data_IF_941386142548
#
_entry.id   IF_941386142548
#
_cell.length_a   1.000
_cell.length_b   1.000
_cell.length_c   1.000
_cell.angle_alpha   90.00
_cell.angle_beta   90.00
_cell.angle_gamma   90.00
#
_symmetry.space_group_name_H-M   'P 1'
#
loop_
_entity.id
_entity.type
_entity.pdbx_description
1 polymer ?
#
# COMPACT_ATOMS: atom_id res chain seq x y z
N UNK A 1 11.82 15.25 24.43
CA UNK A 1 10.34 14.82 24.35
C UNK A 1 10.24 13.34 23.75
N UNK A 2 9.26 12.85 25.04
CA UNK A 2 9.35 11.25 24.93
C UNK A 2 8.17 11.35 24.11
N UNK A 3 8.05 10.66 23.22
CA UNK A 3 6.72 10.39 22.08
C UNK A 3 6.04 9.50 23.34
N UNK A 4 5.10 9.47 23.39
CA UNK A 4 3.55 8.85 23.89
C UNK A 4 4.22 7.49 22.91
N UNK A 5 4.18 5.91 23.57
CA UNK A 5 3.72 5.18 22.88
C UNK A 5 2.47 4.61 23.50
N UNK A 6 1.46 4.77 22.05
CA UNK A 6 0.47 4.81 21.97
C UNK A 6 0.18 2.87 22.74
N UNK A 7 -0.32 2.58 23.75
CA UNK A 7 -0.57 1.41 24.52
C UNK A 7 -1.12 0.62 23.12
N UNK A 8 -1.14 -0.82 23.12
CA UNK A 8 -1.57 -1.16 22.01
C UNK A 8 -2.35 -2.54 22.80
N UNK A 9 -3.58 -2.37 22.86
CA UNK A 9 -4.14 -3.38 22.97
C UNK A 9 -4.61 -4.92 22.68
N UNK A 10 -4.45 -5.66 23.67
CA UNK A 10 -5.12 -7.57 22.88
C UNK A 10 -6.24 -7.19 22.29
N UNK A 11 -6.43 -7.87 21.13
CA UNK A 11 -7.73 -7.90 20.25
C UNK A 11 -8.57 -9.07 20.88
N UNK A 12 -8.24 -9.88 22.08
CA UNK A 12 -9.30 -10.96 22.64
C UNK A 12 -9.75 -9.96 23.89
N UNK A 13 -8.76 -9.46 24.48
CA UNK A 13 -9.89 -9.48 26.02
C UNK A 13 -9.21 -7.10 26.58
N UNK A 14 -8.83 -6.86 25.46
CA UNK A 14 -8.31 -5.24 26.02
C UNK A 14 -7.15 -4.89 26.85
N UNK A 15 -6.62 -6.17 27.25
CA UNK A 15 -5.30 -6.23 27.84
C UNK A 15 -3.95 -5.46 27.02
N UNK A 16 -3.20 -5.16 27.75
CA UNK A 16 -1.87 -4.43 27.33
C UNK A 16 -1.68 -6.05 26.58
N UNK A 17 -1.22 -5.79 25.07
CA UNK A 17 -0.41 -6.67 24.29
C UNK A 17 0.77 -6.45 24.31
N UNK A 18 1.39 -7.54 23.84
CA UNK A 18 3.17 -7.86 23.91
C UNK A 18 4.05 -8.35 22.14
N UNK A 19 2.56 -9.17 21.87
CA UNK A 19 3.25 -9.83 20.69
C UNK A 19 2.06 -9.05 19.24
N UNK A 20 2.24 -9.46 17.93
CA UNK A 20 1.73 -9.38 17.16
C UNK A 20 1.97 -10.18 16.41
N UNK A 21 0.51 -10.90 15.84
CA UNK A 21 0.57 -12.05 14.26
C UNK A 21 0.75 -11.11 13.39
N UNK A 22 1.49 -11.48 12.13
CA UNK A 22 1.82 -11.15 10.82
C UNK A 22 0.47 -11.13 10.26
N UNK A 23 0.27 -12.61 9.79
CA UNK A 23 -0.57 -13.16 9.43
C UNK A 23 -2.53 -12.64 9.81
N UNK A 24 -2.49 -12.82 10.95
CA UNK A 24 -4.09 -11.99 11.34
C UNK A 24 -3.94 -10.69 11.92
N UNK A 25 -3.21 -9.67 11.51
CA UNK A 25 -3.16 -8.55 12.51
C UNK A 25 -3.61 -7.92 13.12
N UNK A 26 -3.19 -9.21 14.15
CA UNK A 26 -4.05 -8.46 15.33
C UNK A 26 -2.74 -8.72 16.18
N UNK A 27 -3.29 -8.13 17.41
CA UNK A 27 -2.34 -7.63 18.99
C UNK A 27 -2.85 -8.96 20.07
N UNK A 28 -2.21 -9.46 20.71
CA UNK A 28 -2.34 -10.56 22.24
C UNK A 28 -1.18 -9.96 23.03
N UNK A 29 -1.84 -10.40 24.62
CA UNK A 29 -1.62 -10.25 25.25
C UNK A 29 -0.50 -11.56 25.42
N UNK A 30 0.15 -12.19 26.56
CA UNK A 30 0.88 -13.41 26.88
C UNK A 30 0.02 -14.83 26.53
N UNK A 31 -1.34 -14.13 27.79
CA UNK A 31 -2.38 -15.89 27.31
C UNK A 31 -2.54 -16.05 26.32
N UNK A 32 -3.45 -14.85 25.37
CA UNK A 32 -4.17 -15.60 24.05
C UNK A 32 -3.05 -15.66 23.29
N UNK A 33 -1.97 -14.86 22.77
CA UNK A 33 -0.95 -15.68 22.25
C UNK A 33 -0.52 -17.24 22.49
N UNK A 34 -0.55 -17.46 23.59
CA UNK A 34 -0.31 -18.66 23.87
C UNK A 34 -1.25 -19.42 23.43
N UNK A 35 -2.80 -18.96 23.99
CA UNK A 35 -3.83 -19.89 23.68
C UNK A 35 -4.19 -19.89 22.21
N UNK A 36 -3.91 -19.13 21.22
CA UNK A 36 -4.28 -19.23 19.76
C UNK A 36 -2.94 -20.06 18.86
N UNK A 37 -2.05 -19.41 19.51
CA UNK A 37 -0.60 -19.96 18.35
C UNK A 37 0.20 -21.19 18.98
N UNK A 38 0.05 -21.61 20.62
CA UNK A 38 0.00 -23.27 20.97
C UNK A 38 -0.16 -24.31 19.78
N UNK A 39 -1.53 -24.25 19.65
CA UNK A 39 -2.14 -25.14 18.93
C UNK A 39 -1.37 -25.63 17.57
N UNK A 40 -1.11 -27.25 17.44
CA UNK A 40 0.07 -27.78 16.17
C UNK A 40 -0.45 -26.88 14.62
N UNK A 41 -1.81 -26.43 13.96
CA UNK A 41 -2.12 -25.68 13.04
C UNK A 41 -1.99 -24.64 13.11
N UNK A 42 -1.40 -23.83 13.65
CA UNK A 42 -0.86 -22.32 13.49
C UNK A 42 0.46 -22.38 13.07
N UNK A 43 1.61 -23.35 12.88
CA UNK A 43 2.71 -23.28 12.55
C UNK A 43 3.15 -22.51 11.28
N UNK A 44 2.62 -21.65 10.38
CA UNK A 44 2.47 -20.74 10.15
C UNK A 44 2.52 -19.15 10.09
N UNK A 45 2.23 -19.05 11.38
CA UNK A 45 2.03 -17.58 12.17
C UNK A 45 2.86 -17.08 12.41
N UNK A 46 3.71 -16.04 11.86
CA UNK A 46 5.10 -15.45 12.39
C UNK A 46 4.08 -13.89 13.62
N UNK A 47 5.01 -14.36 14.43
CA UNK A 47 4.57 -13.86 15.99
C UNK A 47 5.97 -13.29 16.36
N UNK A 48 5.63 -11.74 16.36
CA UNK A 48 6.47 -11.14 16.92
C UNK A 48 6.47 -9.84 17.73
N UNK A 49 7.33 -8.96 18.66
CA UNK A 49 7.16 -8.31 19.55
C UNK A 49 6.27 -7.28 19.00
N UNK A 50 5.79 -6.83 19.77
CA UNK A 50 4.72 -5.07 19.00
C UNK A 50 5.84 -4.16 19.18
N UNK A 51 6.61 -4.32 19.47
CA UNK A 51 8.51 -3.33 19.05
C UNK A 51 8.18 -3.34 17.33
N UNK A 52 8.52 -4.34 16.93
CA UNK A 52 8.71 -4.76 16.10
C UNK A 52 7.25 -4.62 14.52
N UNK A 53 6.08 -4.50 15.37
CA UNK A 53 5.04 -4.34 14.36
C UNK A 53 4.86 -3.52 13.01
N UNK A 54 5.81 -2.49 13.45
CA UNK A 54 5.36 -1.58 12.40
C UNK A 54 6.61 -1.73 11.10
N UNK A 55 7.85 -2.55 11.66
CA UNK A 55 8.82 -3.13 10.44
C UNK A 55 8.23 -4.18 9.89
N UNK A 56 7.62 -5.09 10.46
CA UNK A 56 7.00 -6.11 9.75
C UNK A 56 5.84 -5.91 8.67
N UNK A 57 5.14 -4.83 9.46
CA UNK A 57 3.84 -4.40 8.51
C UNK A 57 5.04 -3.39 7.42
N UNK A 58 5.57 -2.53 7.81
CA UNK A 58 6.59 -2.26 6.29
C UNK A 58 7.06 -3.43 5.49
N UNK A 59 7.87 -4.17 6.28
CA UNK A 59 8.38 -5.76 5.24
C UNK A 59 7.64 -6.03 4.43
N UNK A 60 6.14 -6.49 5.19
CA UNK A 60 4.95 -7.55 4.10
C UNK A 60 4.25 -6.26 3.21
N UNK A 61 4.31 -4.77 3.65
CA UNK A 61 3.91 -4.29 2.64
C UNK A 61 4.97 -3.60 1.36
N UNK A 62 6.50 -4.34 1.25
CA UNK A 62 7.72 -4.08 1.11
C UNK A 62 7.95 -5.19 -0.05
N UNK A 63 6.59 -6.59 0.25
CA UNK A 63 6.70 -7.93 -0.66
C UNK A 63 6.37 -7.13 -2.12
N UNK A 64 7.43 -7.46 -3.24
CA UNK A 64 7.06 -6.67 -4.64
C UNK A 64 6.07 -7.41 -5.06
N UNK A 65 5.20 -6.12 -5.72
CA UNK A 65 4.13 -6.46 -6.32
C UNK A 65 4.79 -7.79 -7.42
N UNK A 66 3.45 -8.90 -7.61
CA UNK A 66 4.36 -9.58 -8.73
C UNK A 66 3.36 -9.31 -9.65
N UNK A 67 3.18 -10.00 -11.08
CA UNK A 67 2.95 -10.01 -11.91
C UNK A 67 1.95 -11.07 -12.22
N UNK A 68 0.55 -11.02 -12.25
CA UNK A 68 -0.63 -11.62 -12.08
C UNK A 68 -0.41 -12.74 -13.40
N UNK A 69 0.51 -13.23 -14.34
CA UNK A 69 0.23 -13.54 -15.16
C UNK A 69 1.55 -14.54 -14.92
N UNK A 70 2.57 -13.58 -14.70
CA UNK A 70 4.17 -14.91 -14.92
C UNK A 70 5.12 -14.89 -12.97
N UNK A 71 3.96 -14.65 -12.33
CA UNK A 71 4.23 -14.59 -10.48
C UNK A 71 5.41 -14.16 -10.74
N UNK A 72 6.19 -13.25 -11.55
CA UNK A 72 7.73 -12.52 -11.33
C UNK A 72 8.01 -11.17 -10.45
N UNK A 73 9.07 -10.89 -9.73
CA UNK A 73 8.72 -9.42 -9.06
C UNK A 73 8.25 -8.27 -10.22
N UNK A 74 7.44 -7.65 -9.98
CA UNK A 74 7.32 -6.48 -11.06
C UNK A 74 8.35 -5.07 -10.70
N UNK A 75 8.90 -5.28 -9.59
CA UNK A 75 10.20 -4.46 -9.21
C UNK A 75 11.31 -3.97 -9.61
N UNK A 76 11.50 -5.18 -10.85
CA UNK A 76 12.54 -5.08 -11.45
C UNK A 76 12.58 -3.84 -12.31
N UNK A 77 11.22 -4.04 -13.13
CA UNK A 77 11.09 -3.76 -14.21
C UNK A 77 9.52 -3.13 -14.53
N UNK A 78 9.10 -2.08 -13.15
CA UNK A 78 7.27 -1.74 -13.45
C UNK A 78 6.99 -0.65 -14.93
N UNK A 79 6.42 -1.50 -15.62
CA UNK A 79 6.69 -0.72 -16.86
C UNK A 79 5.06 -0.76 -17.21
N UNK A 80 4.12 0.01 -17.63
CA UNK A 80 2.84 0.85 -17.99
C UNK A 80 2.15 0.63 -19.17
N UNK A 81 1.77 0.11 -19.46
CA UNK A 81 0.74 0.00 -20.81
C UNK A 81 0.09 1.23 -21.28
N UNK A 82 -0.18 2.09 -21.23
CA UNK A 82 -0.96 3.22 -21.44
C UNK A 82 -2.30 2.89 -22.18
N UNK A 83 -1.87 1.59 -23.46
CA UNK A 83 -3.44 1.51 -24.08
C UNK A 83 -4.20 0.90 -23.13
N UNK A 84 -3.80 -0.23 -22.44
CA UNK A 84 -4.25 -1.46 -21.28
C UNK A 84 -4.62 -0.88 -20.12
N UNK A 85 -4.02 0.61 -19.71
CA UNK A 85 -4.07 1.35 -18.68
C UNK A 85 -4.10 0.15 -17.36
N UNK A 86 -2.57 -0.41 -17.30
CA UNK A 86 -2.01 -1.58 -16.00
C UNK A 86 -0.79 -1.62 -16.39
N UNK A 87 -0.14 -1.89 -15.03
CA UNK A 87 1.02 -2.62 -15.01
C UNK A 87 1.60 -3.71 -15.27
N UNK A 88 2.57 -3.57 -15.78
CA UNK A 88 2.91 -5.00 -16.73
C UNK A 88 4.70 -5.64 -16.25
N UNK A 89 5.05 -6.84 -16.47
CA UNK A 89 6.27 -7.24 -16.35
C UNK A 89 6.74 -7.39 -18.29
N UNK A 90 8.47 -7.35 -17.83
CA UNK A 90 8.97 -7.90 -19.27
C UNK A 90 8.45 -9.10 -20.26
N UNK A 91 8.01 -10.11 -19.29
CA UNK A 91 7.33 -11.40 -20.10
C UNK A 91 6.35 -10.93 -20.84
N UNK A 92 5.49 -9.80 -20.16
CA UNK A 92 4.01 -9.42 -20.69
C UNK A 92 3.92 -8.50 -22.11
N UNK A 93 5.36 -7.67 -21.55
CA UNK A 93 5.89 -7.45 -22.97
C UNK A 93 6.84 -8.00 -24.36
N UNK A 94 7.36 -9.17 -24.27
CA UNK A 94 7.90 -9.79 -25.05
C UNK A 94 7.19 -10.71 -25.59
N UNK A 95 5.98 -11.23 -25.00
CA UNK A 95 6.30 -12.65 -25.51
C UNK A 95 4.05 -12.65 -25.39
N UNK A 96 3.79 -12.18 -24.96
CA UNK A 96 2.00 -12.05 -24.40
C UNK A 96 0.97 -10.80 -24.61
N UNK A 97 -0.15 -10.74 -24.02
CA UNK A 97 -1.03 -9.64 -23.88
C UNK A 97 -0.41 -8.51 -24.56
N UNK A 98 0.75 -7.75 -23.95
CA UNK A 98 0.99 -6.21 -24.14
C UNK A 98 2.33 -6.35 -25.51
N UNK A 99 2.66 -7.43 -26.11
CA UNK A 99 3.53 -7.28 -27.14
C UNK A 99 3.41 -6.39 -28.41
N UNK A 100 1.87 -6.40 -28.63
CA UNK A 100 1.22 -5.55 -29.58
C UNK A 100 0.87 -4.21 -28.76
N UNK A 101 1.20 -3.52 -27.85
CA UNK A 101 1.22 -2.36 -27.66
C UNK A 101 2.60 -1.77 -27.16
N UNK A 102 3.86 -2.15 -27.70
CA UNK A 102 5.41 -2.55 -27.24
C UNK A 102 5.68 -1.01 -27.31
N UNK A 103 5.16 0.13 -27.74
CA UNK A 103 5.36 1.58 -28.30
C UNK A 103 4.47 2.21 -27.70
N UNK A 104 3.73 1.39 -26.76
CA UNK A 104 2.90 2.37 -25.72
C UNK A 104 3.39 2.05 -24.10
N UNK A 105 4.12 1.17 -24.14
CA UNK A 105 4.60 0.53 -23.05
C UNK A 105 6.23 1.57 -22.39
N UNK A 106 5.36 2.52 -20.93
CA UNK A 106 6.46 3.45 -20.65
C UNK A 106 6.93 2.84 -19.03
N UNK A 107 8.16 3.19 -18.19
CA UNK A 107 8.09 3.13 -17.17
C UNK A 107 6.94 3.83 -16.25
N UNK A 108 6.40 3.13 -15.60
CA UNK A 108 5.68 3.24 -14.25
C UNK A 108 5.90 4.58 -13.84
N UNK A 109 7.43 5.01 -13.35
CA UNK A 109 7.66 6.37 -12.64
C UNK A 109 7.28 7.24 -13.77
N UNK A 110 7.96 7.56 -14.58
CA UNK A 110 7.74 8.43 -15.88
C UNK A 110 5.78 8.58 -15.57
N UNK A 111 5.07 7.68 -15.60
CA UNK A 111 3.71 7.72 -15.92
C UNK A 111 3.30 8.57 -14.57
N UNK A 112 3.90 8.28 -13.52
CA UNK A 112 2.98 8.46 -11.93
C UNK A 112 3.48 9.73 -12.11
N UNK A 113 4.51 10.34 -12.55
CA UNK A 113 5.69 11.78 -12.25
C UNK A 113 4.56 12.53 -13.16
N UNK A 114 4.29 12.55 -14.07
CA UNK A 114 3.57 12.89 -15.72
C UNK A 114 1.49 13.35 -14.71
N UNK A 115 1.14 11.88 -14.16
CA UNK A 115 0.14 11.74 -14.05
C UNK A 115 -0.07 12.95 -12.50
N UNK A 116 1.00 13.16 -11.42
CA UNK A 116 1.14 13.96 -10.68
C UNK A 116 1.18 15.55 -10.84
N UNK A 117 1.53 15.70 -11.72
CA UNK A 117 1.81 17.20 -12.42
C UNK A 117 0.41 17.53 -13.18
N UNK A 118 -0.35 16.72 -14.03
CA UNK A 118 -1.61 16.89 -14.30
C UNK A 118 -2.37 17.11 -12.88
N UNK A 119 -2.44 16.11 -11.88
CA UNK A 119 -3.39 16.13 -10.59
C UNK A 119 -3.01 17.98 -10.09
N UNK A 120 -1.77 17.98 -9.78
CA UNK A 120 -1.12 18.84 -9.03
C UNK A 120 -2.31 20.41 -9.77
N UNK A 121 -2.27 20.49 -11.29
CA UNK A 121 -2.59 21.23 -11.96
C UNK A 121 -4.33 21.87 -11.95
N UNK A 122 -4.82 20.31 -12.10
CA UNK A 122 -6.45 20.49 -11.68
C UNK A 122 -6.71 20.84 -10.33
N UNK A 123 -5.84 20.40 -9.03
CA UNK A 123 -5.79 20.93 -7.95
C UNK A 123 -6.02 22.30 -8.34
N UNK A 124 -4.79 23.33 -8.49
CA UNK A 124 -4.91 24.67 -8.88
C UNK A 124 -5.89 25.32 -9.47
N UNK A 125 -6.53 24.86 -10.57
CA UNK A 125 -7.70 25.30 -10.96
C UNK A 125 -8.52 25.06 -10.57
N UNK A 126 -9.16 23.90 -9.83
CA UNK A 126 -10.19 23.78 -8.62
C UNK A 126 -10.19 24.72 -7.66
N UNK A 127 -8.96 25.22 -7.11
CA UNK A 127 -8.49 26.00 -5.92
C UNK A 127 -9.25 27.33 -6.15
N UNK A 128 -8.51 27.81 -7.92
CA UNK A 128 -8.91 28.76 -7.99
C UNK A 128 -10.76 29.13 -8.47
N UNK A 129 -11.06 28.18 -8.79
CA UNK A 129 -12.49 28.42 -8.66
C UNK A 129 -13.11 28.16 -7.54
N UNK A 130 -13.16 27.66 -6.75
CA UNK A 130 -13.70 27.59 -5.71
C UNK A 130 -13.53 29.28 -5.24
N UNK A 131 -11.87 29.88 -5.11
CA UNK A 131 -11.91 30.98 -4.50
C UNK A 131 -12.81 32.12 -5.07
N UNK A 132 -12.99 32.01 -6.42
CA UNK A 132 -13.57 33.27 -7.32
C UNK A 132 -15.12 33.07 -7.08
N UNK A 133 -15.43 32.04 -6.82
CA UNK A 133 -17.28 31.48 -6.72
C UNK A 133 -17.33 31.83 -5.31
N UNK A 134 -16.63 31.86 -4.36
CA UNK A 134 -16.58 32.23 -3.27
C UNK A 134 -16.60 33.77 -2.58
N UNK A 135 -15.84 34.35 -3.90
CA UNK A 135 -15.57 36.38 -4.17
C UNK A 135 -17.13 36.52 -4.18
N UNK A 136 -17.13 35.83 -5.88
CA UNK A 136 -18.83 36.49 -5.84
C UNK A 136 -19.62 36.28 -5.51
N UNK A 137 -20.23 34.93 -4.28
CA UNK A 137 -21.52 35.22 -3.49
C UNK A 137 -20.86 36.09 -2.74
N UNK A 138 -19.88 36.45 -2.28
CA UNK A 138 -20.04 37.70 -0.71
C UNK A 138 -20.11 38.98 -1.15
N UNK A 139 -20.29 39.33 -2.75
CA UNK A 139 -20.49 40.37 -3.19
C UNK A 139 -22.04 40.42 -3.57
N UNK A 140 -22.66 39.70 -3.83
CA UNK A 140 -24.37 39.70 -3.59
C UNK A 140 -24.74 39.79 -2.57
N UNK A 141 -24.53 39.71 -0.98
CA UNK A 141 -24.78 39.47 0.29
C UNK A 141 -24.39 41.73 0.08
#
# INVERSE_FOLDING_TARGET
>A
MTSKQQEELCSECDANARWYCVQDDANFCDQHNTVIHSFKSQKSHDIIGIAEKEAAIKKKNAKPMNCRNHHMPLCLYCLYCLYCKDVCCVACLSVDIHKQHSDEVKSIVDVVDTEKEILSEHLEKIQKFKTEFMNEQSQLQ
#
